data_IF_917157850933
#
_entry.id   IF_917157850933
#
_cell.length_a   1.000
_cell.length_b   1.000
_cell.length_c   1.000
_cell.angle_alpha   90.00
_cell.angle_beta   90.00
_cell.angle_gamma   90.00
#
_symmetry.space_group_name_H-M   'P 1'
#
loop_
_entity.id
_entity.type
_entity.pdbx_description
1 polymer ?
#
# COMPACT_ATOMS: atom_id res chain seq x y z
N UNK A 1 -20.45 19.51 -13.97
CA UNK A 1 -19.92 21.05 -14.71
C UNK A 1 -18.83 21.68 -14.30
N UNK A 2 -17.86 21.33 -14.17
CA UNK A 2 -16.53 22.29 -14.07
C UNK A 2 -15.70 22.75 -15.49
N UNK A 3 -16.70 23.66 -16.02
CA UNK A 3 -16.16 24.69 -16.76
C UNK A 3 -15.69 25.88 -16.62
N UNK A 4 -14.07 25.55 -16.39
CA UNK A 4 -13.28 26.17 -16.80
C UNK A 4 -11.27 26.04 -16.88
N UNK A 5 -11.55 25.69 -18.38
CA UNK A 5 -10.73 25.69 -19.07
C UNK A 5 -10.00 27.18 -19.44
N UNK A 6 -9.29 27.54 -18.80
CA UNK A 6 -8.19 28.53 -19.33
C UNK A 6 -7.38 28.04 -19.89
N UNK A 7 -7.43 28.15 -21.60
CA UNK A 7 -6.49 27.77 -22.46
C UNK A 7 -5.31 28.73 -22.10
N UNK A 8 -4.23 28.02 -21.28
CA UNK A 8 -2.64 28.58 -21.31
C UNK A 8 -2.41 28.01 -22.41
N UNK A 9 -2.10 29.11 -23.27
CA UNK A 9 -1.50 29.28 -24.80
C UNK A 9 -0.07 28.69 -25.05
N UNK A 10 0.29 28.14 -23.95
CA UNK A 10 1.64 26.85 -23.63
C UNK A 10 0.32 25.84 -22.98
N UNK A 11 0.19 25.04 -23.87
CA UNK A 11 -0.20 23.84 -22.62
C UNK A 11 0.15 23.03 -22.25
N UNK A 12 1.04 23.56 -21.23
CA UNK A 12 1.74 22.82 -20.51
C UNK A 12 1.10 22.75 -19.14
N UNK A 13 0.19 21.99 -18.61
CA UNK A 13 -0.43 21.11 -17.62
C UNK A 13 0.30 20.11 -16.99
N UNK A 14 1.80 19.88 -16.07
CA UNK A 14 2.28 18.64 -16.00
C UNK A 14 1.76 17.89 -15.25
N UNK A 15 0.93 16.88 -15.42
CA UNK A 15 0.31 15.97 -14.64
C UNK A 15 1.48 15.21 -14.04
N UNK A 16 1.83 15.24 -12.44
CA UNK A 16 2.49 14.52 -11.60
C UNK A 16 2.08 13.34 -10.62
N UNK A 17 2.51 12.50 -11.00
CA UNK A 17 2.45 11.00 -9.91
C UNK A 17 3.28 11.81 -8.70
N UNK A 18 2.77 10.78 -7.81
CA UNK A 18 3.31 11.32 -6.37
C UNK A 18 3.85 9.64 -5.51
N UNK A 19 4.93 10.10 -4.71
CA UNK A 19 5.48 8.81 -4.56
C UNK A 19 5.70 8.65 -2.57
N UNK A 20 4.38 8.43 -1.98
CA UNK A 20 4.18 8.42 -0.39
C UNK A 20 5.03 7.89 -0.03
N UNK A 21 6.08 7.42 0.28
CA UNK A 21 7.40 6.33 1.13
C UNK A 21 7.48 7.02 2.11
N UNK A 22 7.74 6.66 3.35
CA UNK A 22 8.65 7.35 4.40
C UNK A 22 9.45 8.05 4.12
N UNK A 23 10.78 7.48 3.53
CA UNK A 23 11.95 8.12 3.04
C UNK A 23 11.59 9.70 2.36
N UNK A 24 10.67 9.50 1.92
CA UNK A 24 10.40 11.07 1.51
C UNK A 24 9.65 12.35 2.24
N UNK A 25 9.34 11.40 3.57
CA UNK A 25 8.96 12.39 4.56
C UNK A 25 10.08 12.75 5.53
N UNK A 26 10.65 14.17 5.39
CA UNK A 26 11.77 14.71 6.40
C UNK A 26 11.18 15.59 7.26
N UNK A 27 11.36 14.84 8.68
CA UNK A 27 11.49 15.49 9.68
C UNK A 27 12.66 15.98 10.59
N UNK A 28 12.92 17.49 10.92
CA UNK A 28 14.38 17.89 11.02
C UNK A 28 14.14 17.94 12.49
N UNK A 29 13.49 17.57 13.50
CA UNK A 29 13.26 17.81 14.25
C UNK A 29 11.76 17.13 15.13
N UNK A 30 12.24 16.43 16.11
CA UNK A 30 10.74 15.86 16.61
C UNK A 30 9.44 16.78 17.01
N UNK A 31 9.26 18.41 17.03
CA UNK A 31 8.27 19.31 16.77
C UNK A 31 8.16 19.73 15.57
N UNK A 32 8.96 19.37 14.64
CA UNK A 32 8.83 19.88 13.34
C UNK A 32 7.55 19.49 12.52
N UNK A 33 7.03 20.32 11.72
CA UNK A 33 5.91 19.91 10.54
C UNK A 33 6.47 18.79 9.91
N UNK A 34 6.60 17.47 9.83
CA UNK A 34 7.18 16.98 8.90
C UNK A 34 7.15 17.37 7.20
N UNK A 35 8.06 17.54 6.21
CA UNK A 35 8.02 17.88 5.35
C UNK A 35 8.00 16.45 4.32
N UNK A 36 7.15 16.61 3.18
CA UNK A 36 7.44 15.70 2.44
C UNK A 36 8.44 16.59 1.19
N UNK A 37 9.37 15.52 0.56
CA UNK A 37 10.85 15.65 0.16
C UNK A 37 10.99 16.07 -1.17
N UNK A 38 10.29 14.62 -1.43
CA UNK A 38 10.04 14.16 -3.10
C UNK A 38 9.44 14.32 -4.24
N UNK A 39 9.64 16.10 -4.02
CA UNK A 39 8.66 16.92 -5.25
C UNK A 39 8.82 16.61 -6.23
N UNK A 40 9.75 15.52 -6.85
CA UNK A 40 10.18 15.72 -8.19
C UNK A 40 10.12 14.45 -9.53
N UNK A 41 9.39 14.51 -9.85
CA UNK A 41 8.18 13.08 -10.66
C UNK A 41 9.57 12.74 -11.32
N UNK A 42 9.86 11.15 -11.45
CA UNK A 42 10.08 10.35 -12.97
C UNK A 42 8.59 10.16 -13.29
N UNK A 43 7.56 10.57 -13.01
CA UNK A 43 5.87 10.24 -12.70
C UNK A 43 5.28 11.31 -13.67
N UNK A 44 6.16 11.42 -14.87
CA UNK A 44 5.08 12.68 -16.06
C UNK A 44 4.53 11.91 -16.93
N UNK A 45 3.27 12.88 -17.39
CA UNK A 45 3.09 12.28 -18.99
C UNK A 45 4.01 12.95 -19.81
N UNK A 46 4.70 12.47 -20.81
CA UNK A 46 4.79 12.90 -21.96
C UNK A 46 4.08 13.43 -22.63
N UNK A 47 4.65 14.43 -23.40
CA UNK A 47 4.17 15.08 -24.41
C UNK A 47 3.20 15.09 -25.21
N UNK A 48 2.99 13.32 -25.70
CA UNK A 48 2.39 12.51 -26.15
C UNK A 48 1.32 11.89 -25.64
N UNK A 49 1.04 12.69 -24.19
CA UNK A 49 -0.16 12.35 -23.17
C UNK A 49 0.07 10.73 -22.39
N UNK A 50 1.67 10.23 -22.97
CA UNK A 50 1.42 8.57 -22.41
C UNK A 50 2.33 8.97 -21.02
N UNK A 51 1.87 7.82 -19.36
CA UNK A 51 2.28 8.52 -18.34
C UNK A 51 3.43 7.59 -18.21
N UNK A 52 5.19 8.39 -17.78
CA UNK A 52 5.73 7.62 -17.19
C UNK A 52 5.68 7.27 -15.80
N UNK A 53 6.28 6.04 -15.85
CA UNK A 53 5.55 5.59 -14.53
C UNK A 53 6.74 5.25 -13.27
N UNK A 54 7.35 4.32 -14.24
CA UNK A 54 9.60 4.02 -13.54
C UNK A 54 9.95 3.97 -13.72
N UNK A 55 11.04 4.69 -13.31
CA UNK A 55 13.03 4.66 -14.11
C UNK A 55 13.74 3.39 -13.65
N UNK A 56 14.22 2.03 -13.91
CA UNK A 56 13.98 1.86 -15.68
C UNK A 56 12.33 1.35 -15.64
N UNK A 57 11.85 1.30 -16.86
CA UNK A 57 10.24 1.46 -17.01
C UNK A 57 9.97 -0.58 -17.07
N UNK A 58 8.58 -0.82 -16.57
CA UNK A 58 8.70 -1.56 -16.01
C UNK A 58 8.75 -2.61 -17.51
N UNK A 59 8.99 -4.28 -17.25
CA UNK A 59 9.25 -4.82 -18.70
C UNK A 59 7.87 -5.76 -18.67
N UNK A 60 6.69 -5.62 -18.00
CA UNK A 60 6.18 -5.98 -18.45
C UNK A 60 4.70 -5.30 -18.28
N UNK A 61 3.37 -5.66 -19.32
CA UNK A 61 2.36 -4.69 -18.81
C UNK A 61 1.46 -4.70 -17.97
N UNK A 62 1.56 -5.84 -17.00
CA UNK A 62 1.66 -5.83 -15.60
C UNK A 62 1.82 -4.87 -14.50
N UNK A 63 3.29 -4.77 -14.75
CA UNK A 63 4.86 -3.76 -13.94
C UNK A 63 3.93 -2.48 -14.09
N UNK A 64 3.75 -1.90 -15.37
CA UNK A 64 3.07 -1.03 -15.94
C UNK A 64 1.77 -0.29 -15.38
N UNK A 65 0.99 -1.39 -15.49
CA UNK A 65 -0.52 -0.75 -14.86
C UNK A 65 -0.56 -0.66 -13.52
N UNK A 66 0.43 -1.22 -12.47
CA UNK A 66 0.34 -1.62 -10.93
C UNK A 66 1.47 0.10 -10.72
N UNK A 67 2.37 0.23 -11.61
CA UNK A 67 3.00 1.45 -11.41
C UNK A 67 2.39 2.67 -12.08
N UNK A 68 1.40 2.40 -12.93
CA UNK A 68 0.88 3.51 -12.91
C UNK A 68 -0.57 3.98 -12.09
N UNK A 69 -1.70 2.54 -11.58
CA UNK A 69 -2.09 2.51 -10.46
C UNK A 69 -1.56 3.18 -9.45
N UNK A 70 -0.18 2.86 -9.09
CA UNK A 70 -0.08 3.84 -7.46
C UNK A 70 0.68 4.93 -7.49
N UNK A 71 0.75 5.45 -8.83
CA UNK A 71 0.80 6.68 -8.98
C UNK A 71 0.12 7.82 -9.56
N UNK A 72 -0.91 7.59 -10.14
CA UNK A 72 -1.62 8.06 -11.34
C UNK A 72 -2.99 7.83 -10.65
N UNK A 73 -3.64 6.64 -10.38
CA UNK A 73 -4.82 6.08 -9.77
C UNK A 73 -5.21 6.95 -8.40
N UNK A 74 -6.57 7.57 -7.97
CA UNK A 74 -6.89 8.16 -6.80
C UNK A 74 -6.83 6.88 -5.91
N UNK A 75 -7.34 5.44 -6.20
CA UNK A 75 -7.37 4.66 -5.80
C UNK A 75 -5.99 4.03 -4.76
N UNK A 76 -5.24 3.86 -6.23
CA UNK A 76 -3.55 3.62 -5.71
C UNK A 76 -2.75 4.66 -4.70
N UNK A 77 -2.75 5.83 -5.03
CA UNK A 77 -2.32 6.46 -3.83
C UNK A 77 -2.92 6.15 -2.37
N UNK A 78 -4.15 6.27 -2.13
CA UNK A 78 -4.98 6.34 -1.00
C UNK A 78 -4.19 4.90 -0.79
N UNK A 79 -4.73 3.98 -1.02
CA UNK A 79 -4.06 2.59 -0.66
C UNK A 79 -2.73 2.33 -0.33
N UNK A 80 -1.77 3.16 -1.44
CA UNK A 80 -0.67 3.39 -1.19
C UNK A 80 0.32 4.08 0.12
N UNK A 81 -0.43 4.58 0.37
CA UNK A 81 -0.68 6.09 1.49
C UNK A 81 -0.76 5.27 2.94
N UNK A 82 -1.91 4.45 2.74
CA UNK A 82 -2.63 4.01 3.63
C UNK A 82 -1.72 3.00 4.42
N UNK A 83 -1.34 2.24 3.72
CA UNK A 83 -0.21 0.75 3.43
C UNK A 83 0.97 1.57 4.02
N UNK A 84 1.70 2.44 3.62
CA UNK A 84 2.96 3.27 4.51
C UNK A 84 2.68 3.84 6.21
N UNK A 85 1.62 4.53 6.01
CA UNK A 85 1.54 4.90 7.04
C UNK A 85 1.18 3.46 8.37
N UNK A 86 0.13 2.70 7.89
CA UNK A 86 0.12 1.48 8.48
C UNK A 86 1.16 0.48 9.19
N UNK A 87 2.32 0.59 7.42
CA UNK A 87 3.67 -0.18 8.32
C UNK A 87 4.45 0.89 9.78
N UNK A 88 4.26 2.22 9.59
CA UNK A 88 5.33 3.45 10.04
C UNK A 88 4.21 3.18 11.83
N UNK A 89 3.10 3.14 11.73
CA UNK A 89 2.24 2.83 13.11
C UNK A 89 1.15 1.79 12.75
N UNK A 90 1.67 0.66 13.30
CA UNK A 90 0.42 -0.70 13.03
C UNK A 90 -0.18 -0.15 13.96
N UNK A 91 -0.43 0.18 15.40
CA UNK A 91 -1.16 0.18 16.16
C UNK A 91 -2.47 1.12 15.90
N UNK A 92 -2.32 2.01 14.98
CA UNK A 92 -3.11 3.28 14.47
C UNK A 92 -3.94 2.72 13.18
N UNK A 93 -3.88 1.55 12.73
CA UNK A 93 -4.21 1.24 11.47
C UNK A 93 -5.90 1.03 11.43
N UNK A 94 -6.73 1.17 12.25
CA UNK A 94 -7.81 1.56 12.19
C UNK A 94 -8.21 2.48 11.54
N UNK A 95 -7.35 3.48 12.72
CA UNK A 95 -7.72 4.94 12.51
C UNK A 95 -7.19 5.70 10.86
N UNK A 96 -6.23 5.40 10.41
CA UNK A 96 -5.89 5.46 9.47
C UNK A 96 -6.75 4.90 8.20
N UNK A 97 -7.58 4.05 8.30
CA UNK A 97 -8.01 3.65 7.55
C UNK A 97 -9.73 4.73 7.09
N UNK A 98 -10.23 4.86 8.74
CA UNK A 98 -11.51 5.32 9.04
C UNK A 98 -10.79 7.04 8.28
N UNK A 99 -9.80 7.81 8.69
CA UNK A 99 -9.42 8.96 7.63
C UNK A 99 -9.21 8.68 6.07
N UNK A 100 -8.91 7.68 5.48
CA UNK A 100 -9.30 7.64 3.91
C UNK A 100 -10.89 7.25 3.66
N UNK A 101 -11.37 7.11 4.72
CA UNK A 101 -13.23 7.01 4.54
C UNK A 101 -13.58 8.59 4.47
N UNK A 102 -13.33 9.22 5.49
CA UNK A 102 -13.02 11.27 5.97
C UNK A 102 -12.76 11.84 4.33
N UNK A 103 -11.58 11.38 4.31
CA UNK A 103 -10.71 11.92 2.77
C UNK A 103 -12.14 11.28 1.53
N UNK A 104 -12.23 10.34 1.45
CA UNK A 104 -13.31 9.98 0.30
C UNK A 104 -14.57 11.04 0.78
N UNK A 105 -15.14 10.66 1.59
CA UNK A 105 -16.68 11.44 1.88
C UNK A 105 -15.78 13.09 1.79
N UNK A 106 -15.10 13.83 1.84
CA UNK A 106 -14.73 15.07 1.86
C UNK A 106 -14.88 15.53 -0.12
N UNK A 107 -14.11 14.96 -0.34
CA UNK A 107 -14.06 14.86 -2.08
C UNK A 107 -15.28 14.43 -2.85
N UNK A 108 -16.89 14.06 -1.81
CA UNK A 108 -17.47 13.99 -2.19
C UNK A 108 -17.13 12.52 -3.48
N UNK A 109 -16.10 11.72 -3.80
CA UNK A 109 -15.85 10.17 -4.54
C UNK A 109 -16.48 9.21 -4.03
N UNK A 110 -18.01 8.85 -4.59
CA UNK A 110 -18.13 7.69 -4.36
C UNK A 110 -17.63 6.03 -5.17
N UNK A 111 -16.72 6.37 -5.82
CA UNK A 111 -16.19 5.87 -6.77
C UNK A 111 -15.11 5.22 -5.61
N UNK A 112 -14.31 5.82 -5.12
CA UNK A 112 -13.28 5.73 -3.47
C UNK A 112 -13.82 5.33 -2.73
N UNK A 113 -14.80 5.46 -2.27
CA UNK A 113 -15.75 5.22 -1.27
C UNK A 113 -16.09 3.14 -1.39
N UNK A 114 -16.71 3.22 -2.90
CA UNK A 114 -16.93 1.83 -2.90
C UNK A 114 -15.81 0.98 -3.03
N UNK A 115 -14.44 1.44 -3.38
CA UNK A 115 -13.29 0.41 -3.52
C UNK A 115 -12.77 0.27 -2.52
N UNK A 116 -12.90 0.96 -1.49
CA UNK A 116 -12.59 0.85 -0.37
C UNK A 116 -13.62 0.00 0.60
N UNK A 117 -14.71 0.26 0.62
CA UNK A 117 -15.69 -1.22 0.80
C UNK A 117 -14.88 -2.55 0.14
N UNK A 118 -14.73 -2.60 -1.10
CA UNK A 118 -13.87 -3.71 -1.65
C UNK A 118 -12.75 -4.25 -1.69
N UNK A 119 -11.18 -3.42 -0.84
CA UNK A 119 -10.39 -3.75 -1.13
C UNK A 119 -10.53 -4.84 0.31
N UNK A 120 -9.49 -5.71 -0.45
CA UNK A 120 -9.11 -6.39 0.79
C UNK A 120 -8.68 -6.59 1.64
N UNK A 121 -7.59 -5.73 2.12
CA UNK A 121 -6.85 -5.54 3.18
C UNK A 121 -7.94 -4.20 4.15
N UNK A 122 -8.90 -3.71 3.10
CA UNK A 122 -9.96 -2.94 5.09
C UNK A 122 -10.90 -3.88 4.84
N UNK A 123 -11.77 -5.28 3.89
CA UNK A 123 -12.55 -5.83 4.12
C UNK A 123 -12.17 -7.29 5.44
N UNK A 124 -11.10 -7.45 5.31
CA UNK A 124 -9.93 -8.31 6.26
C UNK A 124 -10.72 -7.97 7.84
N UNK A 125 -10.25 -6.38 8.00
CA UNK A 125 -10.84 -5.83 9.40
C UNK A 125 -12.15 -6.30 10.07
N UNK A 126 -12.96 -6.27 9.32
CA UNK A 126 -14.43 -6.39 9.42
C UNK A 126 -14.80 -7.76 9.70
N UNK A 127 -14.24 -8.74 8.81
CA UNK A 127 -14.27 -9.87 8.53
C UNK A 127 -14.42 -10.70 10.17
N UNK A 128 -15.10 -11.69 10.14
CA UNK A 128 -14.80 -12.90 11.02
C UNK A 128 -13.79 -13.88 11.12
N UNK A 129 -13.16 -14.26 11.88
CA UNK A 129 -12.37 -15.38 11.78
C UNK A 129 -11.92 -16.27 10.43
N UNK A 130 -12.75 -16.67 9.77
CA UNK A 130 -12.99 -17.81 8.90
C UNK A 130 -12.74 -17.14 7.99
N UNK A 131 -13.63 -15.95 7.70
CA UNK A 131 -13.46 -15.11 6.61
C UNK A 131 -11.86 -14.67 6.42
N UNK A 132 -11.91 -14.08 6.82
CA UNK A 132 -10.00 -13.38 7.32
C UNK A 132 -9.32 -14.43 6.84
N UNK A 133 -9.47 -15.82 7.02
CA UNK A 133 -8.14 -16.48 6.52
C UNK A 133 -8.70 -16.84 4.86
N UNK A 134 -10.22 -17.06 4.37
CA UNK A 134 -10.49 -17.48 3.21
C UNK A 134 -9.90 -15.97 2.11
N UNK A 135 -9.89 -14.45 2.74
CA UNK A 135 -9.49 -13.17 2.02
C UNK A 135 -8.07 -13.57 1.99
N UNK A 136 -7.38 -14.33 3.06
CA UNK A 136 -5.76 -14.54 2.42
C UNK A 136 -5.66 -15.31 1.66
N UNK A 137 -6.23 -16.50 1.58
CA UNK A 137 -5.98 -17.74 0.37
C UNK A 137 -6.31 -17.03 -0.90
N UNK A 138 -6.66 -16.37 -1.05
CA UNK A 138 -8.12 -15.79 -2.48
C UNK A 138 -6.84 -15.03 -3.18
N UNK A 139 -6.23 -14.15 -1.83
CA UNK A 139 -5.35 -12.93 -2.73
C UNK A 139 -4.14 -13.58 -3.87
N UNK A 140 -4.66 -12.97 -5.13
CA UNK A 140 -3.67 -12.78 -5.85
C UNK A 140 -1.73 -12.11 -5.76
N UNK A 141 -1.15 -12.38 -6.63
CA UNK A 141 0.18 -11.68 -6.52
C UNK A 141 0.09 -10.17 -6.28
N UNK A 142 -0.83 -9.82 -7.49
CA UNK A 142 -0.67 -8.27 -7.89
C UNK A 142 -1.44 -7.49 -6.30
N UNK A 143 -1.87 -8.38 -5.43
CA UNK A 143 -2.78 -7.72 -4.22
C UNK A 143 -1.86 -7.06 -3.10
N UNK A 144 -0.30 -6.85 -3.68
CA UNK A 144 0.45 -6.79 -2.96
C UNK A 144 0.70 -6.13 -1.19
N UNK A 145 -0.31 -4.57 -1.45
CA UNK A 145 -0.89 -3.88 -0.76
C UNK A 145 -1.96 -4.12 0.10
N UNK A 146 -2.73 -5.08 -0.09
CA UNK A 146 -4.05 -5.99 0.58
C UNK A 146 -3.05 -6.90 1.62
N UNK A 147 -2.14 -7.78 0.92
CA UNK A 147 -1.04 -8.13 1.95
C UNK A 147 -0.69 -7.53 3.00
N UNK A 148 0.21 -6.26 2.60
CA UNK A 148 1.02 -5.57 3.65
C UNK A 148 -0.31 -5.27 4.66
N UNK A 149 -1.14 -4.76 4.06
CA UNK A 149 -2.21 -3.75 5.01
C UNK A 149 -3.00 -4.92 5.98
N UNK A 150 -3.14 -5.96 5.61
CA UNK A 150 -3.62 -7.11 6.10
C UNK A 150 -2.57 -7.43 7.59
N UNK A 151 -0.76 -7.66 6.78
CA UNK A 151 0.10 -7.64 7.90
C UNK A 151 -0.11 -6.71 9.20
N UNK A 152 0.03 -5.28 8.53
CA UNK A 152 -0.18 -4.50 9.88
C UNK A 152 -1.30 -4.41 10.58
N UNK A 153 -2.69 -4.94 10.60
CA UNK A 153 -3.84 -4.92 10.97
C UNK A 153 -2.98 -6.14 12.55
N UNK A 154 -3.00 -7.34 11.44
CA UNK A 154 -2.79 -8.58 12.53
C UNK A 154 -1.80 -8.11 13.65
N UNK A 155 -0.72 -7.54 12.77
CA UNK A 155 0.42 -7.06 14.25
C UNK A 155 0.15 -6.17 15.23
N UNK A 156 -0.51 -5.40 14.76
CA UNK A 156 -1.53 -4.29 15.94
C UNK A 156 -2.55 -5.15 16.88
N UNK A 157 -2.97 -6.40 16.09
CA UNK A 157 -4.09 -7.37 17.25
C UNK A 157 -2.53 -7.92 18.00
N UNK A 158 -1.92 -8.36 17.85
CA UNK A 158 -1.00 -9.41 18.14
C UNK A 158 -0.06 -8.63 18.97
N UNK A 159 0.09 -7.05 19.18
CA UNK A 159 1.24 -6.45 19.85
C UNK A 159 0.68 -6.65 21.60
N UNK A 160 -0.69 -6.79 21.63
CA UNK A 160 -0.78 -7.15 23.30
C UNK A 160 -0.88 -8.70 23.75
N UNK A 161 -0.63 -9.35 22.66
CA UNK A 161 -0.42 -11.20 22.71
C UNK A 161 0.39 -11.70 23.10
N UNK A 162 0.54 -13.17 23.04
CA UNK A 162 1.64 -14.44 23.52
C UNK A 162 3.17 -14.04 22.62
N UNK A 163 3.09 -13.15 21.73
CA UNK A 163 4.08 -13.09 21.00
C UNK A 163 5.16 -12.40 21.11
N UNK A 164 6.40 -12.46 20.92
CA UNK A 164 7.46 -11.87 21.21
C UNK A 164 7.52 -10.61 20.24
N UNK A 165 7.95 -9.23 21.23
CA UNK A 165 7.93 -8.23 20.93
C UNK A 165 8.61 -7.83 19.72
N UNK A 166 9.89 -8.54 19.71
CA UNK A 166 10.94 -7.97 18.44
C UNK A 166 10.46 -9.24 17.32
N UNK A 167 9.63 -9.89 17.53
CA UNK A 167 9.07 -11.10 16.12
C UNK A 167 8.03 -10.39 15.28
N UNK A 168 7.26 -9.81 15.73
CA UNK A 168 6.12 -8.86 14.76
C UNK A 168 6.83 -7.92 13.68
N UNK A 169 7.47 -7.38 14.19
CA UNK A 169 7.98 -5.87 13.20
C UNK A 169 8.91 -6.61 12.00
N UNK A 170 9.24 -8.05 12.68
CA UNK A 170 10.79 -8.51 11.62
C UNK A 170 9.68 -9.48 10.87
N UNK A 171 8.42 -10.18 11.23
CA UNK A 171 7.41 -10.52 9.97
C UNK A 171 6.76 -9.44 9.05
N UNK A 172 6.52 -8.55 10.10
CA UNK A 172 5.62 -7.04 8.63
C UNK A 172 6.40 -7.02 7.52
N UNK A 173 8.20 -6.52 8.19
CA UNK A 173 9.10 -5.74 7.02
C UNK A 173 9.31 -7.32 6.10
N UNK A 174 9.26 -8.62 6.39
CA UNK A 174 9.29 -9.74 5.69
C UNK A 174 8.20 -9.70 4.89
N UNK A 175 6.67 -9.64 5.13
CA UNK A 175 5.92 -9.19 4.29
C UNK A 175 5.70 -8.13 3.28
N UNK A 176 6.72 -7.09 3.98
CA UNK A 176 6.50 -6.23 2.59
C UNK A 176 7.81 -6.47 1.57
N UNK A 177 8.89 -6.92 2.59
CA UNK A 177 10.03 -7.24 1.40
C UNK A 177 9.67 -8.48 0.01
N UNK A 178 8.61 -9.43 0.25
CA UNK A 178 8.11 -10.65 -0.16
C UNK A 178 6.77 -9.80 -1.11
N UNK A 179 6.57 -8.99 -0.63
CA UNK A 179 5.69 -7.63 -1.31
C UNK A 179 5.57 -6.88 -2.32
N UNK A 180 6.91 -6.44 -2.48
CA UNK A 180 8.03 -5.96 -2.81
C UNK A 180 7.66 -5.79 -4.32
N UNK A 181 7.35 -4.56 -4.78
CA UNK A 181 7.34 -4.10 -6.19
C UNK A 181 8.41 -3.64 -6.80
N UNK A 182 9.29 -4.40 -7.83
CA UNK A 182 10.31 -4.01 -8.23
C UNK A 182 10.08 -3.64 -9.85
N UNK A 183 10.47 -4.51 -10.85
CA UNK A 183 9.64 -4.08 -12.20
C UNK A 183 8.60 -5.44 -12.66
N UNK A 184 7.99 -5.46 -11.54
CA UNK A 184 7.04 -7.00 -11.92
C UNK A 184 6.33 -7.01 -10.50
N UNK A 185 5.10 -7.55 -10.79
CA UNK A 185 4.33 -7.83 -9.11
C UNK A 185 5.11 -9.25 -8.82
N UNK A 186 4.60 -9.43 -7.23
CA UNK A 186 5.26 -10.80 -6.41
C UNK A 186 5.36 -11.60 -7.23
N UNK A 187 6.69 -12.80 -6.74
CA UNK A 187 6.20 -14.04 -7.70
C UNK A 187 5.42 -14.93 -7.08
N UNK A 188 5.07 -16.04 -8.09
CA UNK A 188 3.65 -17.21 -7.02
C UNK A 188 4.38 -17.61 -5.64
N UNK A 189 5.92 -18.04 -5.59
CA UNK A 189 6.55 -18.30 -4.06
C UNK A 189 6.87 -17.38 -2.97
N UNK A 190 6.75 -16.10 -3.58
CA UNK A 190 6.82 -15.10 -2.43
C UNK A 190 5.81 -14.87 -1.66
N UNK A 191 4.69 -14.88 -2.90
CA UNK A 191 2.99 -14.81 -2.54
C UNK A 191 2.50 -15.43 -1.76
N UNK A 192 3.10 -16.82 -1.61
CA UNK A 192 2.64 -18.23 -1.28
C UNK A 192 3.72 -18.10 0.42
N UNK A 193 4.69 -17.89 0.49
CA UNK A 193 5.02 -17.32 1.66
C UNK A 193 4.69 -16.23 2.99
N UNK A 194 4.06 -14.47 2.13
CA UNK A 194 3.74 -13.81 2.39
C UNK A 194 2.28 -14.29 3.15
N UNK A 195 1.61 -15.43 2.18
CA UNK A 195 0.20 -15.67 3.02
C UNK A 195 0.16 -16.15 3.94
N UNK A 196 1.01 -17.25 3.57
CA UNK A 196 1.73 -18.26 5.01
C UNK A 196 1.86 -17.51 6.13
N UNK A 197 2.73 -16.47 6.45
CA UNK A 197 2.98 -15.55 7.31
C UNK A 197 1.72 -15.01 7.97
N UNK A 198 0.88 -14.20 7.09
CA UNK A 198 -0.72 -14.10 7.32
C UNK A 198 -1.20 -14.88 7.82
N UNK A 199 -1.36 -16.07 7.36
CA UNK A 199 -2.82 -16.91 7.99
C UNK A 199 -1.67 -17.70 9.16
N UNK A 200 -0.79 -17.40 9.63
CA UNK A 200 -0.32 -17.95 10.64
C UNK A 200 -0.32 -17.23 11.58
N UNK A 201 0.14 -15.74 11.47
CA UNK A 201 -0.30 -14.47 12.52
C UNK A 201 -1.65 -14.51 12.62
N UNK A 202 -2.39 -14.33 11.95
CA UNK A 202 -3.88 -14.41 12.21
C UNK A 202 -4.25 -15.68 12.95
N UNK A 203 -3.88 -16.52 13.11
CA UNK A 203 -4.06 -17.82 13.64
C UNK A 203 -3.00 -17.65 15.10
N UNK A 204 -2.96 -16.51 15.29
CA UNK A 204 -1.89 -16.78 17.31
C UNK A 204 -0.60 -17.87 17.04
N UNK A 205 -0.24 -18.12 15.49
CA UNK A 205 0.96 -19.09 15.57
C UNK A 205 2.19 -18.47 14.88
N UNK A 206 3.20 -18.60 15.80
CA UNK A 206 4.52 -18.83 14.86
C UNK A 206 4.52 -19.37 13.69
N UNK A 207 5.02 -18.61 12.44
CA UNK A 207 5.30 -19.29 11.13
C UNK A 207 6.33 -19.78 11.41
N UNK A 208 6.39 -21.39 10.31
CA UNK A 208 8.04 -21.67 10.90
C UNK A 208 9.36 -21.22 10.22
N UNK A 209 10.28 -20.28 10.87
CA UNK A 209 11.27 -19.47 10.40
C UNK A 209 12.30 -20.00 9.85
N UNK A 210 11.89 -21.27 9.53
CA UNK A 210 13.76 -22.10 9.30
C UNK A 210 14.11 -21.87 7.67
N UNK A 211 13.63 -20.68 6.82
CA UNK A 211 13.63 -20.39 5.20
C UNK A 211 13.61 -18.92 5.39
N UNK A 212 13.16 -18.10 6.65
CA UNK A 212 13.23 -16.65 6.68
C UNK A 212 14.65 -15.86 6.90
N UNK A 213 15.64 -17.01 7.85
CA UNK A 213 16.26 -16.31 8.74
C UNK A 213 17.71 -16.70 7.32
N UNK A 214 17.67 -17.44 6.41
CA UNK A 214 18.87 -17.77 5.12
C UNK A 214 18.82 -17.20 4.52
N UNK A 215 17.85 -16.27 3.69
CA UNK A 215 18.08 -14.89 2.86
C UNK A 215 18.86 -13.96 2.91
#
# INVERSE_FOLDING_TARGET
>A
NLSSREDSALGLWLEVGIDLKPANILQKDPTSVPQYADLVPARMRKQNGDPEVELPAPLTRQGFDLAYWRAFNLNGLVTMTLSQLCRIRPELSHQFINTGYDFARQLGNAELLRYLDQFEGIRFLTANPRDRLTIIEQLPNHAMYAMRMIGCVVVAEQTSGTFPSDLLPVLLEEVHHLTHFGDDPASDADTAQAKHILTSLSQGRIPYLDDIIRS
#
